data_IF_301418420604
#
_entry.id   IF_301418420604
#
_cell.length_a   1.000
_cell.length_b   1.000
_cell.length_c   1.000
_cell.angle_alpha   90.00
_cell.angle_beta   90.00
_cell.angle_gamma   90.00
#
_symmetry.space_group_name_H-M   'P 1'
#
loop_
_entity.id
_entity.type
_entity.pdbx_description
1 polymer ?
#
# COMPACT_ATOMS: atom_id res chain seq x y z
N UNK A 1 40.59 -23.12 -12.52
CA UNK A 1 39.22 -22.88 -12.34
C UNK A 1 37.75 -22.88 -12.14
N UNK A 2 37.42 -23.37 -10.85
CA UNK A 2 35.65 -24.25 -11.00
C UNK A 2 35.07 -23.14 -10.40
N UNK A 3 34.08 -22.56 -11.58
CA UNK A 3 33.01 -21.71 -11.41
C UNK A 3 31.79 -22.82 -10.41
N UNK A 4 32.03 -22.25 -9.05
CA UNK A 4 30.82 -22.29 -8.18
C UNK A 4 29.77 -21.64 -8.77
N UNK A 5 29.24 -22.27 -9.71
CA UNK A 5 28.06 -22.13 -10.20
C UNK A 5 27.10 -22.41 -8.67
N UNK A 6 26.95 -21.14 -7.75
CA UNK A 6 25.68 -21.57 -6.58
C UNK A 6 24.53 -22.75 -7.01
N UNK A 7 24.07 -23.55 -6.44
CA UNK A 7 23.04 -24.41 -6.42
C UNK A 7 22.08 -23.35 -6.03
N UNK A 8 21.27 -22.56 -7.26
CA UNK A 8 19.91 -21.68 -6.51
C UNK A 8 18.63 -22.71 -5.80
N UNK A 9 18.91 -22.54 -4.90
CA UNK A 9 17.68 -22.77 -3.94
C UNK A 9 15.95 -22.69 -4.83
N UNK A 10 15.63 -23.88 -5.07
CA UNK A 10 14.43 -24.28 -6.11
C UNK A 10 13.04 -23.25 -5.34
N UNK A 11 13.25 -23.08 -4.43
CA UNK A 11 11.86 -22.87 -3.21
C UNK A 11 12.39 -21.53 -2.94
N UNK A 12 13.44 -20.51 -3.93
CA UNK A 12 13.67 -19.44 -3.56
C UNK A 12 12.74 -18.45 -4.40
N UNK A 13 12.26 -17.91 -4.50
CA UNK A 13 11.22 -16.69 -5.16
C UNK A 13 12.26 -16.15 -6.39
N UNK A 14 11.55 -15.97 -7.57
CA UNK A 14 12.56 -15.74 -8.98
C UNK A 14 12.77 -14.60 -8.25
N UNK A 15 13.89 -13.52 -8.96
CA UNK A 15 14.39 -12.20 -8.46
C UNK A 15 13.39 -11.50 -9.01
N UNK A 16 12.69 -11.18 -9.87
CA UNK A 16 11.38 -10.37 -10.69
C UNK A 16 10.58 -10.36 -9.42
N UNK A 17 10.40 -11.45 -8.83
CA UNK A 17 8.88 -11.54 -7.74
C UNK A 17 9.71 -10.72 -6.39
N UNK A 18 10.58 -11.35 -6.07
CA UNK A 18 11.46 -10.76 -5.05
C UNK A 18 11.55 -9.08 -4.84
N UNK A 19 11.90 -8.81 -5.89
CA UNK A 19 11.86 -7.56 -6.29
C UNK A 19 10.61 -6.84 -5.66
N UNK A 20 9.68 -7.34 -6.61
CA UNK A 20 8.27 -6.93 -6.43
C UNK A 20 7.71 -6.85 -4.95
N UNK A 21 7.72 -7.81 -4.10
CA UNK A 21 7.96 -8.11 -2.76
C UNK A 21 8.55 -7.57 -2.09
N UNK A 22 9.70 -6.89 -2.36
CA UNK A 22 10.59 -6.02 -1.37
C UNK A 22 9.75 -4.27 -1.27
N UNK A 23 9.51 -4.64 -2.55
CA UNK A 23 8.84 -2.46 -3.18
C UNK A 23 7.90 -3.02 -2.14
N UNK A 24 6.80 -4.21 -2.15
CA UNK A 24 5.73 -3.98 -1.50
C UNK A 24 5.93 -4.09 0.27
N UNK A 25 6.73 -4.36 0.44
CA UNK A 25 7.22 -4.80 2.44
C UNK A 25 7.72 -3.26 2.30
N UNK A 26 8.64 -2.30 1.59
CA UNK A 26 8.68 -1.31 1.83
C UNK A 26 7.36 -0.09 1.99
N UNK A 27 5.88 -0.36 1.81
CA UNK A 27 4.99 0.47 1.41
C UNK A 27 4.29 -0.04 3.17
N UNK A 28 4.58 -0.56 3.99
CA UNK A 28 3.79 -1.07 5.38
C UNK A 28 4.43 -0.72 6.72
N UNK A 29 3.78 -0.31 7.19
CA UNK A 29 3.80 0.00 8.26
C UNK A 29 5.00 -0.66 9.51
N UNK A 30 4.64 -1.77 9.25
CA UNK A 30 6.14 -2.58 9.80
C UNK A 30 7.64 -2.01 9.40
N UNK A 31 8.03 -1.83 7.71
CA UNK A 31 8.99 -1.67 7.42
C UNK A 31 9.41 -0.14 7.89
N UNK A 32 8.30 0.75 8.22
CA UNK A 32 8.70 2.46 8.67
C UNK A 32 8.34 3.01 9.94
N UNK A 33 8.95 1.66 10.66
CA UNK A 33 8.61 2.24 12.46
C UNK A 33 8.45 3.76 12.89
N UNK A 34 9.95 4.35 12.35
CA UNK A 34 9.67 5.82 12.55
C UNK A 34 8.34 6.66 11.67
N UNK A 35 8.04 6.36 10.98
CA UNK A 35 6.69 6.76 10.02
C UNK A 35 5.84 6.81 11.17
N UNK A 36 5.52 5.92 11.72
CA UNK A 36 4.17 5.12 12.37
C UNK A 36 4.43 5.87 13.72
N UNK A 37 6.07 5.73 14.95
CA UNK A 37 6.10 6.68 15.76
C UNK A 37 5.74 7.95 15.85
N UNK A 38 6.26 8.81 14.66
CA UNK A 38 6.26 10.07 14.35
C UNK A 38 4.05 10.44 14.77
N UNK A 39 3.87 9.70 14.11
CA UNK A 39 2.17 9.32 13.63
C UNK A 39 1.70 9.88 15.40
N UNK A 40 2.21 8.51 15.69
CA UNK A 40 1.38 8.14 17.07
C UNK A 40 1.76 8.97 18.28
N UNK A 41 2.81 9.97 18.08
CA UNK A 41 3.35 11.06 19.03
C UNK A 41 1.82 12.39 18.52
N UNK A 42 1.50 12.56 17.34
CA UNK A 42 -0.01 13.65 17.33
C UNK A 42 -0.96 12.97 17.64
N UNK A 43 -1.52 11.66 18.58
CA UNK A 43 -2.33 10.71 19.18
C UNK A 43 -3.21 10.29 17.84
N UNK A 44 -2.51 10.35 16.84
CA UNK A 44 -3.33 9.90 15.44
C UNK A 44 -2.34 8.16 15.17
N UNK A 45 -3.17 7.63 14.54
CA UNK A 45 -2.97 6.02 13.82
C UNK A 45 -2.74 6.31 12.45
N UNK A 46 -1.71 5.56 12.08
CA UNK A 46 -1.43 5.30 10.20
C UNK A 46 -3.00 4.95 9.48
N UNK A 47 -2.78 5.65 8.19
CA UNK A 47 -4.27 4.86 7.55
C UNK A 47 -4.41 3.26 7.68
N UNK A 48 -3.04 2.68 7.18
CA UNK A 48 -2.91 0.96 7.38
C UNK A 48 -3.98 0.51 8.32
N UNK A 49 -3.25 1.44 9.64
CA UNK A 49 -3.90 0.87 11.04
C UNK A 49 -5.58 0.81 11.38
N UNK A 50 -6.18 2.50 10.54
CA UNK A 50 -7.32 2.19 10.68
C UNK A 50 -8.14 1.54 9.53
N UNK A 51 -7.35 1.26 8.50
CA UNK A 51 -8.10 -0.29 7.94
C UNK A 51 -8.38 -1.27 8.51
N UNK A 52 -6.96 -1.68 8.63
CA UNK A 52 -6.86 -3.28 9.65
C UNK A 52 -7.97 -2.70 10.57
N UNK A 53 -8.09 -2.02 11.67
CA UNK A 53 -8.91 -1.62 12.22
C UNK A 53 -10.68 -2.26 11.80
N UNK A 54 -10.99 -2.27 11.24
CA UNK A 54 -11.89 -1.92 9.96
C UNK A 54 -12.78 -2.98 10.13
N UNK A 55 -11.33 -3.62 8.68
CA UNK A 55 -11.54 -4.32 8.26
C UNK A 55 -11.86 -6.04 8.51
N UNK A 56 -12.31 -6.84 7.73
CA UNK A 56 -12.01 -8.81 8.31
C UNK A 56 -10.63 -8.97 8.39
N UNK A 57 -9.98 -9.80 8.62
CA UNK A 57 -8.89 -9.83 9.10
C UNK A 57 -8.09 -10.21 7.73
N UNK A 58 -7.53 -10.40 7.03
CA UNK A 58 -6.77 -10.84 5.84
C UNK A 58 -7.44 -10.74 4.30
N UNK A 59 -8.56 -9.70 4.43
CA UNK A 59 -9.45 -9.61 3.15
C UNK A 59 -9.09 -8.27 2.26
N UNK A 60 -8.11 -7.55 2.96
CA UNK A 60 -7.82 -6.02 2.17
C UNK A 60 -7.34 -6.74 1.24
N UNK A 61 -7.22 -6.09 -0.36
CA UNK A 61 -6.12 -6.05 -1.33
C UNK A 61 -6.36 -4.61 -1.65
N UNK A 62 -4.76 -4.27 -1.90
CA UNK A 62 -4.68 -2.90 -1.72
C UNK A 62 -4.04 -3.18 -3.54
N UNK A 63 -4.83 -1.55 -4.16
CA UNK A 63 -4.72 -1.23 -5.84
C UNK A 63 -3.41 -0.12 -5.55
N UNK A 64 -2.78 -0.03 -6.74
CA UNK A 64 -1.92 1.28 -6.48
C UNK A 64 -0.84 1.09 -5.50
N UNK A 65 -0.40 0.21 -5.00
CA UNK A 65 0.46 -0.13 -4.17
C UNK A 65 1.86 0.15 -4.24
N UNK A 66 2.57 0.12 -5.51
CA UNK A 66 3.88 0.37 -6.09
C UNK A 66 3.89 1.51 -6.65
N UNK A 67 3.08 2.79 -6.62
CA UNK A 67 2.78 3.72 -7.28
C UNK A 67 3.88 4.46 -6.47
N UNK A 68 4.54 5.51 -7.21
CA UNK A 68 5.28 6.28 -6.62
C UNK A 68 5.04 7.61 -6.90
N UNK A 69 5.70 8.74 -6.20
CA UNK A 69 5.91 10.27 -6.67
C UNK A 69 6.03 10.71 -7.83
N UNK A 70 5.31 11.24 -9.15
CA UNK A 70 6.01 11.83 -10.09
C UNK A 70 7.34 12.17 -9.76
N UNK A 71 7.60 13.03 -9.14
CA UNK A 71 8.88 13.88 -9.21
C UNK A 71 10.37 12.87 -8.62
N UNK A 72 10.70 12.46 -9.28
CA UNK A 72 12.16 11.50 -9.18
C UNK A 72 12.55 11.73 -7.64
N UNK A 73 12.89 12.84 -7.41
CA UNK A 73 13.71 13.28 -5.85
C UNK A 73 12.45 13.31 -4.76
N UNK A 74 10.97 12.86 -5.15
CA UNK A 74 10.44 12.67 -3.45
C UNK A 74 9.92 10.90 -3.75
N UNK A 75 10.30 10.39 -2.13
CA UNK A 75 9.85 9.12 -2.16
C UNK A 75 8.62 9.56 -1.36
N UNK A 76 7.75 8.49 -1.63
CA UNK A 76 6.27 8.49 -0.95
C UNK A 76 5.68 6.80 -1.08
N UNK A 77 5.38 6.20 -0.35
CA UNK A 77 5.16 4.46 -0.22
C UNK A 77 3.73 5.08 -0.83
N UNK A 78 3.18 3.84 -2.14
CA UNK A 78 2.36 4.22 -2.72
C UNK A 78 1.45 5.66 -2.84
N UNK A 79 2.40 6.66 -3.52
CA UNK A 79 2.49 7.99 -3.58
C UNK A 79 1.09 8.53 -2.40
N UNK A 80 1.44 8.24 -1.43
CA UNK A 80 0.68 8.75 0.03
C UNK A 80 -0.97 8.44 -0.41
N UNK A 81 -1.44 7.21 -0.80
CA UNK A 81 -2.84 7.42 -1.30
C UNK A 81 -2.84 5.54 -0.88
N UNK A 82 -3.31 5.15 -0.31
CA UNK A 82 -4.01 3.75 0.20
C UNK A 82 -5.37 3.27 0.18
N UNK A 83 -5.45 2.49 -1.34
CA UNK A 83 -6.95 2.26 -1.54
C UNK A 83 -7.16 0.68 -1.85
N UNK A 84 -8.20 -0.04 -1.46
CA UNK A 84 -8.27 -1.36 -2.35
C UNK A 84 -9.47 -1.69 -1.54
N UNK A 85 -10.39 -3.13 -2.01
CA UNK A 85 -11.02 -3.71 -1.15
C UNK A 85 -10.83 -4.30 -0.63
N UNK A 86 -11.78 -4.63 0.26
CA UNK A 86 -11.84 -5.32 1.82
C UNK A 86 -13.35 -6.31 2.24
N UNK A 87 -13.31 -6.92 3.37
CA UNK A 87 -15.04 -6.96 3.53
C UNK A 87 -14.96 -6.39 4.85
N UNK A 88 -16.14 -6.09 5.99
CA UNK A 88 -16.67 -5.61 6.94
C UNK A 88 -17.34 -6.94 7.22
N UNK A 89 -17.51 -7.19 8.38
CA UNK A 89 -18.71 -8.14 9.11
C UNK A 89 -19.04 -9.17 7.05
N UNK A 90 -17.97 -9.57 6.46
CA UNK A 90 -18.27 -10.29 5.28
C UNK A 90 -19.16 -9.78 4.25
N UNK A 91 -19.24 -8.08 3.98
CA UNK A 91 -19.54 -7.28 3.20
C UNK A 91 -18.70 -7.05 2.47
N UNK A 92 -18.26 -6.81 1.20
CA UNK A 92 -17.49 -5.89 0.51
C UNK A 92 -18.02 -4.78 0.30
N UNK A 93 -16.90 -3.51 0.74
CA UNK A 93 -16.70 -2.30 0.83
C UNK A 93 -15.25 -2.09 0.05
N UNK A 94 -15.30 -0.71 -0.66
CA UNK A 94 -13.86 -0.12 -1.18
C UNK A 94 -13.48 0.86 0.32
N UNK A 95 -11.88 0.93 0.20
CA UNK A 95 -11.53 1.62 0.94
C UNK A 95 -10.76 2.67 0.21
N UNK A 96 -10.79 3.95 0.88
CA UNK A 96 -9.53 5.48 0.69
C UNK A 96 -9.03 6.04 1.28
N UNK A 97 -8.09 6.35 1.75
CA UNK A 97 -7.23 7.01 2.48
C UNK A 97 -6.55 7.58 2.43
N UNK A 98 -6.04 8.92 2.64
CA UNK A 98 -4.36 9.98 2.64
C UNK A 98 -3.63 8.85 3.71
N UNK A 99 -2.42 8.62 3.23
CA UNK A 99 -1.39 8.53 4.54
C UNK A 99 -0.59 9.59 4.65
N UNK A 100 -1.11 10.29 5.74
CA UNK A 100 -0.77 11.40 6.46
C UNK A 100 0.74 11.50 6.20
N UNK A 101 1.30 10.24 6.88
CA UNK A 101 3.14 9.58 6.96
C UNK A 101 3.65 10.20 5.45
N UNK A 102 2.92 10.42 4.53
CA UNK A 102 3.44 10.60 3.63
C UNK A 102 3.45 11.45 2.81
N UNK A 103 3.67 13.00 2.62
CA UNK A 103 4.00 14.49 2.18
C UNK A 103 2.41 15.09 3.09
N UNK A 104 2.52 15.02 4.09
CA UNK A 104 1.02 14.74 4.81
C UNK A 104 -0.28 15.15 4.46
N UNK A 105 -0.21 14.06 3.33
CA UNK A 105 -1.52 13.96 2.73
C UNK A 105 -1.73 14.80 1.97
N UNK A 106 -0.95 15.18 0.94
CA UNK A 106 -1.47 16.09 -0.29
C UNK A 106 -1.30 15.72 -1.40
N UNK A 107 -2.37 16.06 -2.16
CA UNK A 107 -2.26 15.40 -3.55
C UNK A 107 -1.66 15.70 -4.44
N UNK A 108 -1.20 14.38 -4.82
CA UNK A 108 -0.44 14.42 -6.35
C UNK A 108 -1.22 14.07 -7.67
N UNK A 109 -0.32 14.29 -8.65
CA UNK A 109 -0.88 14.16 -10.09
C UNK A 109 -0.95 12.42 -9.89
N UNK A 110 -0.52 11.76 -9.60
CA UNK A 110 0.14 10.18 -9.39
C UNK A 110 -1.42 9.80 -8.93
N UNK A 111 -1.62 10.10 -7.22
CA UNK A 111 -2.28 9.82 -6.33
C UNK A 111 -3.38 10.28 -6.64
N UNK A 112 -4.01 11.10 -7.23
CA UNK A 112 -5.07 11.62 -8.00
C UNK A 112 -5.91 10.61 -9.25
N UNK A 113 -4.80 10.41 -9.93
CA UNK A 113 -5.23 9.20 -11.21
C UNK A 113 -5.43 7.81 -10.43
N UNK A 114 -4.65 7.84 -9.24
CA UNK A 114 -5.03 6.31 -8.38
C UNK A 114 -6.36 6.72 -8.02
N UNK A 115 -6.72 7.55 -7.25
CA UNK A 115 -8.24 8.04 -6.79
C UNK A 115 -9.32 8.03 -7.86
N UNK A 116 -8.63 8.70 -8.83
CA UNK A 116 -9.92 8.38 -10.30
C UNK A 116 -10.35 7.34 -10.94
N UNK A 117 -9.01 6.34 -10.89
CA UNK A 117 -8.93 4.88 -11.47
C UNK A 117 -9.90 4.00 -10.55
N UNK A 118 -9.91 4.33 -9.09
CA UNK A 118 -10.30 3.54 -8.31
C UNK A 118 -11.95 3.41 -7.70
N UNK A 119 -12.04 4.83 -8.05
CA UNK A 119 -13.71 5.55 -8.02
C UNK A 119 -14.18 4.31 -8.73
N UNK A 120 -13.96 4.32 -10.47
CA UNK A 120 -14.30 3.65 -11.44
C UNK A 120 -14.54 2.31 -11.48
N UNK A 121 -13.44 1.02 -10.67
CA UNK A 121 -13.82 0.27 -9.97
C UNK A 121 -14.88 0.58 -9.18
N UNK A 122 -14.85 0.79 -8.01
CA UNK A 122 -15.95 0.92 -6.95
C UNK A 122 -17.15 1.22 -7.39
N UNK A 123 -17.77 2.00 -8.47
CA UNK A 123 -18.81 2.48 -9.19
C UNK A 123 -19.28 0.50 -9.87
N UNK A 124 -18.36 0.43 -10.99
CA UNK A 124 -18.74 -0.81 -11.70
C UNK A 124 -19.15 -1.94 -10.85
N UNK A 125 -18.20 -1.87 -9.53
CA UNK A 125 -18.06 -3.46 -8.73
C UNK A 125 -19.71 -2.49 -7.59
N UNK A 126 -20.20 -1.71 -7.51
CA UNK A 126 -21.48 -1.37 -6.73
C UNK A 126 -20.97 -1.10 -5.55
N UNK A 127 -19.70 -0.86 -5.08
CA UNK A 127 -19.20 -1.10 -3.46
C UNK A 127 -19.53 0.19 -2.71
N UNK A 128 -20.34 0.18 -1.36
CA UNK A 128 -20.23 1.51 -0.33
C UNK A 128 -18.66 1.29 -0.32
N UNK A 129 -18.24 2.60 0.00
CA UNK A 129 -16.73 3.35 -0.45
C UNK A 129 -16.49 3.50 1.17
N UNK A 130 -15.65 4.10 1.93
CA UNK A 130 -15.30 4.52 3.12
C UNK A 130 -13.76 5.23 3.05
#
# INVERSE_FOLDING_TARGET
MSSNKGVQDPDAPRVDLAEVLAAKAQTLDENRPEAVAKRAVTGHQTIRQNIGQLIDPGSFQEYGQLAEPAFKNLQGPADGLVMGTGTVSGFRVGFMGYDYTVHAGTQSIINHAKADRFLQVVETLRLPLV
#
